data_IF_936539286957
#
_entry.id   IF_936539286957
#
_cell.length_a   1.000
_cell.length_b   1.000
_cell.length_c   1.000
_cell.angle_alpha   90.00
_cell.angle_beta   90.00
_cell.angle_gamma   90.00
#
_symmetry.space_group_name_H-M   'P 1'
#
loop_
_entity.id
_entity.type
_entity.pdbx_description
1 polymer ?
#
# COMPACT_ATOMS: atom_id res chain seq x y z
N UNK A 1 -11.41 -15.33 21.41
CA UNK A 1 -11.11 -14.54 20.63
C UNK A 1 -11.72 -13.47 19.65
N UNK A 2 -11.71 -12.03 20.95
CA UNK A 2 -12.69 -10.88 20.74
C UNK A 2 -13.43 -10.50 19.40
N UNK A 3 -14.35 -9.95 18.99
CA UNK A 3 -15.00 -9.62 17.96
C UNK A 3 -13.85 -8.28 17.42
N UNK A 4 -13.18 -8.63 16.21
CA UNK A 4 -12.49 -7.91 15.62
C UNK A 4 -13.44 -6.94 15.04
N UNK A 5 -14.21 -6.57 14.69
CA UNK A 5 -14.95 -5.69 14.46
C UNK A 5 -15.32 -4.69 15.15
N UNK A 6 -15.88 -5.00 16.34
CA UNK A 6 -16.33 -3.92 17.35
C UNK A 6 -15.52 -3.91 18.87
N UNK A 7 -14.32 -4.64 18.92
CA UNK A 7 -13.37 -4.48 19.95
C UNK A 7 -13.98 -5.45 21.51
N UNK A 8 -15.42 -5.92 21.15
CA UNK A 8 -15.76 -6.74 22.22
C UNK A 8 -14.73 -7.97 22.65
N UNK A 9 -14.58 -8.38 23.65
CA UNK A 9 -13.79 -9.52 24.10
C UNK A 9 -14.20 -11.20 23.47
N UNK A 10 -15.42 -11.14 23.03
CA UNK A 10 -16.06 -11.98 23.06
C UNK A 10 -15.47 -12.89 21.72
N UNK A 11 -15.52 -14.51 22.28
CA UNK A 11 -15.28 -15.40 21.03
C UNK A 11 -16.22 -15.06 20.19
N UNK A 12 -15.51 -15.07 18.52
CA UNK A 12 -15.93 -14.81 17.30
C UNK A 12 -16.58 -16.72 16.93
N UNK A 13 -16.25 -17.73 18.17
CA UNK A 13 -16.78 -19.27 17.81
C UNK A 13 -17.94 -19.88 18.35
N UNK A 14 -18.51 -18.91 18.92
CA UNK A 14 -19.59 -19.17 20.10
C UNK A 14 -21.08 -19.05 19.10
N UNK A 15 -21.58 -19.71 19.13
CA UNK A 15 -23.23 -19.08 19.15
C UNK A 15 -23.78 -17.88 19.48
N UNK A 16 -23.34 -17.99 20.47
CA UNK A 16 -23.71 -16.66 21.45
C UNK A 16 -22.94 -15.29 20.65
N UNK A 17 -22.41 -14.47 19.85
CA UNK A 17 -21.64 -13.44 19.46
C UNK A 17 -22.62 -12.79 19.73
N UNK A 18 -22.91 -11.42 20.89
CA UNK A 18 -23.91 -10.73 20.99
C UNK A 18 -24.21 -9.74 19.60
N UNK A 19 -23.39 -9.59 18.85
CA UNK A 19 -23.25 -9.10 17.42
C UNK A 19 -23.27 -10.07 15.79
N UNK A 20 -23.23 -11.41 16.98
CA UNK A 20 -23.32 -12.38 15.56
C UNK A 20 -24.50 -11.52 14.09
N UNK A 21 -25.98 -10.82 14.89
CA UNK A 21 -27.11 -10.10 13.84
C UNK A 21 -26.10 -8.98 13.43
N UNK A 22 -25.42 -8.45 13.52
CA UNK A 22 -25.27 -6.47 13.74
C UNK A 22 -25.42 -6.27 12.08
N UNK A 23 -26.25 -5.23 11.82
CA UNK A 23 -26.67 -4.90 10.74
C UNK A 23 -25.46 -3.64 10.13
N UNK A 24 -25.16 -3.24 10.98
CA UNK A 24 -23.95 -2.41 10.96
C UNK A 24 -23.35 -1.81 9.51
N UNK A 25 -22.77 -0.68 9.05
CA UNK A 25 -23.01 -0.38 7.58
C UNK A 25 -21.35 -1.48 7.92
N UNK A 26 -20.59 -1.55 8.71
CA UNK A 26 -18.81 -2.36 8.89
C UNK A 26 -19.37 -3.85 8.42
N UNK A 27 -20.64 -4.13 9.09
CA UNK A 27 -20.69 -5.56 9.35
C UNK A 27 -21.17 -5.89 7.98
N UNK A 28 -22.32 -5.63 7.51
CA UNK A 28 -22.68 -5.89 5.80
C UNK A 28 -21.87 -5.81 5.07
N UNK A 29 -20.60 -4.95 5.15
CA UNK A 29 -19.85 -4.98 4.01
C UNK A 29 -18.34 -6.22 3.68
N UNK A 30 -18.44 -6.25 5.46
CA UNK A 30 -17.60 -7.80 5.86
C UNK A 30 -18.57 -8.87 5.35
N UNK A 31 -19.62 -9.09 5.50
CA UNK A 31 -20.32 -10.39 5.12
C UNK A 31 -20.36 -10.25 3.71
N UNK A 32 -20.40 -8.97 2.99
CA UNK A 32 -20.65 -9.32 1.25
C UNK A 32 -19.35 -9.65 1.16
N UNK A 33 -18.24 -8.78 1.49
CA UNK A 33 -16.82 -9.69 0.94
C UNK A 33 -16.32 -10.87 1.15
N UNK A 34 -16.72 -11.32 2.54
CA UNK A 34 -17.00 -12.77 2.63
C UNK A 34 -17.28 -13.48 1.23
N UNK A 35 -18.58 -13.15 1.04
CA UNK A 35 -19.05 -13.87 0.20
C UNK A 35 -18.38 -14.04 -1.25
N UNK A 36 -18.06 -12.53 -1.96
CA UNK A 36 -17.55 -12.52 -2.67
C UNK A 36 -16.29 -13.05 -2.96
N UNK A 37 -15.40 -13.29 -1.84
CA UNK A 37 -14.02 -13.95 -1.52
C UNK A 37 -14.79 -15.62 -1.53
N UNK A 38 -15.69 -16.03 -1.44
CA UNK A 38 -15.81 -17.46 -1.39
C UNK A 38 -16.32 -17.86 -3.07
N UNK A 39 -17.10 -17.04 -3.62
CA UNK A 39 -17.24 -17.07 -5.31
C UNK A 39 -16.19 -16.96 -5.96
N UNK A 40 -14.93 -16.14 -5.47
CA UNK A 40 -14.22 -16.60 -6.64
C UNK A 40 -13.44 -17.45 -6.07
N UNK A 41 -13.11 -18.09 -4.56
CA UNK A 41 -12.53 -19.29 -4.19
C UNK A 41 -13.19 -20.45 -5.35
N UNK A 42 -14.50 -20.43 -5.62
CA UNK A 42 -15.16 -21.55 -6.15
C UNK A 42 -14.95 -21.22 -8.13
N UNK A 43 -14.67 -20.21 -8.36
CA UNK A 43 -14.42 -19.57 -9.61
C UNK A 43 -12.92 -20.12 -10.19
N UNK A 44 -11.83 -20.24 -8.94
CA UNK A 44 -10.47 -20.58 -9.17
C UNK A 44 -10.44 -22.00 -9.07
N UNK A 45 -11.23 -22.45 -8.38
CA UNK A 45 -11.14 -23.99 -8.21
C UNK A 45 -11.88 -24.86 -9.90
N UNK A 46 -12.85 -24.29 -9.99
CA UNK A 46 -13.29 -24.57 -11.59
C UNK A 46 -12.25 -24.53 -12.78
N UNK A 47 -11.42 -23.45 -12.28
CA UNK A 47 -11.02 -22.67 -13.87
C UNK A 47 -8.90 -23.63 -13.83
N UNK A 48 -8.70 -24.10 -12.29
CA UNK A 48 -7.46 -24.50 -12.27
C UNK A 48 -6.47 -23.83 -12.94
N UNK A 49 -6.16 -22.15 -12.56
CA UNK A 49 -5.75 -21.11 -12.96
C UNK A 49 -4.47 -21.02 -11.94
N UNK A 50 -2.97 -22.16 -12.37
CA UNK A 50 -1.80 -21.53 -11.70
C UNK A 50 -1.52 -19.97 -11.66
N UNK A 51 -2.21 -19.62 -10.41
CA UNK A 51 -1.27 -18.21 -10.31
C UNK A 51 0.03 -18.61 -9.51
N UNK A 52 1.02 -19.08 -10.10
CA UNK A 52 2.03 -19.11 -9.70
C UNK A 52 2.87 -17.86 -8.69
N UNK A 53 3.77 -17.70 -8.01
CA UNK A 53 3.74 -16.70 -6.94
C UNK A 53 4.03 -15.49 -7.62
N UNK A 54 3.82 -14.74 -7.93
CA UNK A 54 3.98 -13.72 -8.89
C UNK A 54 3.94 -12.32 -7.97
N UNK A 55 4.60 -11.79 -7.89
CA UNK A 55 4.29 -10.04 -7.25
C UNK A 55 3.38 -9.49 -7.64
N UNK A 56 2.46 -9.80 -7.10
CA UNK A 56 1.36 -8.77 -7.17
C UNK A 56 1.61 -7.20 -7.39
N UNK A 57 2.45 -6.86 -6.86
CA UNK A 57 2.92 -5.15 -7.27
C UNK A 57 3.40 -4.74 -8.28
N UNK A 58 3.93 -5.50 -8.96
CA UNK A 58 4.40 -5.33 -10.59
C UNK A 58 3.54 -5.75 -11.83
N UNK A 59 2.54 -7.00 -11.51
CA UNK A 59 2.05 -7.32 -12.73
C UNK A 59 0.48 -6.70 -12.63
N UNK A 60 0.36 -6.70 -14.09
CA UNK A 60 -1.16 -6.32 -13.67
C UNK A 60 -2.06 -7.11 -13.36
N UNK A 61 -3.03 -6.54 -12.41
CA UNK A 61 -4.42 -7.56 -12.01
C UNK A 61 -5.49 -8.12 -12.91
N UNK A 62 -5.79 -7.22 -13.62
CA UNK A 62 -7.12 -7.80 -15.12
C UNK A 62 -6.22 -8.87 -15.81
N UNK A 63 -4.83 -9.03 -16.10
CA UNK A 63 -4.38 -10.01 -16.62
C UNK A 63 -4.12 -11.26 -16.00
N UNK A 64 -3.65 -10.82 -14.66
CA UNK A 64 -3.13 -12.46 -13.79
C UNK A 64 -4.73 -12.79 -13.17
N UNK A 65 -6.12 -12.18 -13.18
CA UNK A 65 -7.23 -12.93 -13.26
C UNK A 65 -7.65 -14.06 -14.00
N UNK A 66 -7.07 -13.27 -15.42
CA UNK A 66 -6.98 -14.63 -16.17
C UNK A 66 -5.50 -15.75 -16.72
N UNK A 67 -4.61 -15.44 -15.86
CA UNK A 67 -3.80 -16.44 -15.35
C UNK A 67 -2.60 -15.92 -16.68
N UNK A 68 -2.27 -14.16 -17.05
CA UNK A 68 -1.47 -13.92 -18.24
C UNK A 68 -0.50 -12.83 -17.04
N UNK A 69 0.66 -13.35 -17.17
CA UNK A 69 1.68 -12.39 -16.00
C UNK A 69 1.88 -11.20 -17.48
N UNK A 70 1.83 -9.97 -17.22
CA UNK A 70 2.34 -8.82 -17.98
C UNK A 70 2.95 -7.85 -16.50
N UNK A 71 3.85 -7.56 -17.11
CA UNK A 71 4.12 -6.26 -16.24
C UNK A 71 3.43 -4.83 -16.27
N UNK A 72 2.84 -4.49 -15.24
CA UNK A 72 2.11 -3.42 -15.16
C UNK A 72 2.54 -1.79 -16.46
N UNK A 73 4.28 -1.88 -15.61
CA UNK A 73 4.71 -0.89 -16.44
C UNK A 73 4.95 -0.79 -17.84
N UNK A 74 4.56 -1.81 -18.64
CA UNK A 74 5.01 -2.34 -20.50
C UNK A 74 3.95 -2.64 -20.76
N UNK A 75 2.62 -2.63 -20.21
CA UNK A 75 1.36 -3.65 -21.11
C UNK A 75 0.68 -2.69 -21.09
N UNK A 76 0.56 -1.71 -21.74
CA UNK A 76 -0.50 -1.16 -22.47
C UNK A 76 -0.57 -1.08 -23.80
N UNK A 77 -1.71 -0.92 -24.57
CA UNK A 77 -3.02 -1.84 -23.68
C UNK A 77 -3.19 -2.88 -23.15
N UNK A 78 -4.11 -3.18 -21.92
CA UNK A 78 -4.51 -4.20 -21.64
C UNK A 78 -5.30 -4.90 -22.25
N UNK A 79 -5.35 -5.93 -22.76
CA UNK A 79 -6.42 -7.01 -23.13
C UNK A 79 -7.73 -7.07 -22.87
N UNK A 80 -7.43 -7.17 -21.55
CA UNK A 80 -8.50 -7.57 -20.30
C UNK A 80 -8.63 -6.49 -19.57
N UNK A 81 -8.71 -4.90 -19.83
CA UNK A 81 -8.48 -3.59 -19.72
C UNK A 81 -10.42 -3.79 -19.03
N UNK A 82 -11.21 -3.97 -20.34
CA UNK A 82 -12.48 -3.92 -20.47
C UNK A 82 -13.51 -4.86 -20.39
N UNK A 83 -12.33 -6.14 -19.77
CA UNK A 83 -13.36 -7.67 -19.49
C UNK A 83 -14.19 -7.55 -18.15
N UNK A 84 -15.50 -8.03 -18.53
CA UNK A 84 -16.40 -8.08 -17.73
C UNK A 84 -16.79 -9.59 -17.47
N UNK A 85 -16.00 -10.75 -17.36
CA UNK A 85 -15.70 -12.20 -17.19
C UNK A 85 -16.15 -11.66 -15.43
N UNK A 86 -17.05 -13.06 -15.24
CA UNK A 86 -17.24 -13.50 -13.74
C UNK A 86 -16.91 -12.98 -12.53
N UNK A 87 -15.03 -13.54 -12.98
CA UNK A 87 -13.74 -13.28 -12.36
C UNK A 87 -13.77 -11.84 -12.18
N UNK A 88 -13.50 -11.41 -13.53
CA UNK A 88 -13.49 -10.11 -13.05
C UNK A 88 -14.22 -9.07 -12.53
N UNK A 89 -15.51 -9.40 -12.94
CA UNK A 89 -16.77 -8.38 -12.02
C UNK A 89 -16.74 -8.52 -10.68
N UNK A 90 -16.41 -9.92 -10.19
CA UNK A 90 -15.96 -10.24 -8.46
C UNK A 90 -15.48 -9.97 -8.04
N UNK A 91 -14.14 -9.36 -8.54
CA UNK A 91 -12.42 -8.96 -8.10
C UNK A 91 -12.83 -7.81 -7.84
N UNK A 92 -13.72 -6.61 -9.14
CA UNK A 92 -14.17 -5.36 -8.72
C UNK A 92 -15.23 -4.74 -7.77
N UNK A 93 -15.67 -6.16 -7.71
CA UNK A 93 -16.63 -6.16 -6.48
C UNK A 93 -15.87 -5.90 -5.13
N UNK A 94 -15.40 -6.94 -4.83
CA UNK A 94 -14.29 -6.83 -3.61
C UNK A 94 -13.06 -5.70 -3.31
N UNK A 95 -12.55 -5.24 -4.37
CA UNK A 95 -12.15 -4.27 -4.74
C UNK A 95 -13.07 -3.05 -3.72
N UNK A 96 -14.07 -2.44 -4.42
CA UNK A 96 -15.14 -1.32 -3.77
C UNK A 96 -15.10 -1.69 -2.40
N UNK A 97 -15.51 -3.34 -1.97
CA UNK A 97 -15.82 -3.10 -0.80
C UNK A 97 -14.58 -3.04 0.29
N UNK A 98 -13.57 -3.37 -0.19
CA UNK A 98 -12.20 -2.95 0.48
C UNK A 98 -12.20 -1.58 0.91
N UNK A 99 -12.59 -0.87 -0.15
CA UNK A 99 -12.25 0.70 -0.11
C UNK A 99 -13.14 1.35 0.76
N UNK A 100 -14.52 0.66 0.74
CA UNK A 100 -15.49 1.08 1.40
C UNK A 100 -15.31 1.11 3.03
N UNK A 101 -14.79 -0.20 3.19
CA UNK A 101 -14.29 -0.34 4.93
C UNK A 101 -13.09 0.26 4.73
N UNK A 102 -12.23 0.37 4.09
CA UNK A 102 -10.59 0.87 4.65
C UNK A 102 -11.46 2.40 4.82
N UNK A 103 -12.21 3.45 4.21
CA UNK A 103 -12.53 4.22 4.44
C UNK A 103 -13.65 4.83 5.95
N UNK A 104 -14.34 3.61 6.49
CA UNK A 104 -14.49 3.74 7.31
C UNK A 104 -14.33 3.35 8.83
N UNK A 105 -12.82 2.61 8.62
CA UNK A 105 -11.55 2.71 9.71
C UNK A 105 -11.10 3.74 9.38
N UNK A 106 -10.72 4.60 8.85
CA UNK A 106 -10.14 5.59 8.54
C UNK A 106 -11.21 7.07 9.30
N UNK A 107 -12.15 6.53 9.06
CA UNK A 107 -12.90 7.68 9.99
C UNK A 107 -13.51 7.43 11.56
N UNK A 108 -13.58 6.19 11.59
CA UNK A 108 -13.23 5.53 13.04
C UNK A 108 -11.81 5.95 13.73
N UNK A 109 -10.93 5.84 12.98
CA UNK A 109 -9.27 6.27 13.80
C UNK A 109 -9.80 8.04 13.89
N UNK A 110 -10.07 8.82 12.89
CA UNK A 110 -9.79 10.29 13.06
C UNK A 110 -10.81 10.37 14.05
N UNK A 111 -12.09 10.17 14.27
CA UNK A 111 -12.78 10.24 15.36
C UNK A 111 -12.17 9.84 17.02
N UNK A 112 -11.39 8.56 17.11
CA UNK A 112 -10.97 8.64 18.40
C UNK A 112 -9.85 9.79 18.90
N UNK A 113 -9.19 9.99 17.69
CA UNK A 113 -8.14 11.04 17.81
C UNK A 113 -8.38 12.42 18.21
N UNK A 114 -9.87 12.59 17.66
CA UNK A 114 -10.50 14.38 18.03
C UNK A 114 -11.42 13.98 19.62
N UNK A 115 -11.22 12.91 20.07
CA UNK A 115 -11.93 12.87 21.27
C UNK A 115 -10.69 13.00 22.40
N UNK A 116 -9.43 12.85 22.05
CA UNK A 116 -8.96 12.66 23.39
C UNK A 116 -8.32 14.14 23.73
N UNK A 117 -8.37 15.11 22.86
CA UNK A 117 -8.01 16.84 23.49
C UNK A 117 -9.11 17.05 23.94
N UNK A 118 -9.86 16.61 25.26
CA UNK A 118 -10.62 17.54 26.02
C UNK A 118 -10.59 17.32 27.44
N UNK A 119 -9.08 17.23 28.14
CA UNK A 119 -8.95 17.47 29.34
C UNK A 119 -7.49 18.22 30.01
N UNK A 120 -7.73 19.73 29.99
CA UNK A 120 -6.95 20.67 30.77
C UNK A 120 -7.56 22.01 30.04
N UNK A 121 -7.66 22.37 31.92
CA UNK A 121 -8.66 23.64 31.73
C UNK A 121 -7.28 24.41 31.39
N UNK A 122 -7.75 26.33 31.37
CA UNK A 122 -7.30 27.73 31.29
C UNK A 122 -5.67 27.85 31.09
N UNK A 123 -5.38 29.21 30.45
CA UNK A 123 -5.56 30.20 29.96
C UNK A 123 -4.49 30.46 29.42
N UNK A 124 -4.32 31.80 28.67
CA UNK A 124 -4.57 32.47 27.28
C UNK A 124 -2.81 32.83 27.29
N UNK A 125 -2.53 32.60 25.59
CA UNK A 125 -1.24 33.69 25.21
C UNK A 125 -1.15 33.71 23.85
N UNK A 126 -0.92 34.60 22.96
CA UNK A 126 -0.01 35.00 21.75
C UNK A 126 -0.52 33.90 20.64
N UNK A 127 -1.30 34.63 19.59
CA UNK A 127 -0.87 34.26 18.16
C UNK A 127 0.52 34.10 17.77
N UNK A 128 1.08 33.38 17.04
CA UNK A 128 1.75 34.44 15.91
C UNK A 128 1.46 33.36 14.72
N UNK A 129 0.99 34.37 13.68
CA UNK A 129 1.52 34.74 12.05
C UNK A 129 0.98 33.58 11.22
N UNK A 130 0.32 33.16 10.76
CA UNK A 130 0.00 32.10 9.12
C UNK A 130 1.41 32.64 8.56
N UNK A 131 2.62 31.67 8.45
CA UNK A 131 3.64 32.02 7.66
C UNK A 131 2.84 30.98 6.44
N UNK A 132 2.84 31.39 5.27
CA UNK A 132 2.33 30.34 4.52
C UNK A 132 3.37 29.51 3.98
N UNK A 133 2.87 28.19 4.17
CA UNK A 133 3.83 27.06 3.66
C UNK A 133 3.93 26.81 2.35
N UNK A 134 4.84 27.66 1.74
CA UNK A 134 5.05 26.93 -0.02
C UNK A 134 4.89 25.70 0.07
N UNK A 135 4.47 24.96 -1.31
CA UNK A 135 4.28 24.01 -1.85
C UNK A 135 5.50 23.28 -1.40
N UNK A 136 6.26 22.40 -0.79
CA UNK A 136 7.33 21.99 -1.43
C UNK A 136 7.25 21.07 -2.33
N UNK A 137 8.30 20.98 -3.32
CA UNK A 137 8.38 20.09 -4.20
C UNK A 137 8.66 18.50 -4.00
N UNK A 138 7.03 18.50 -5.06
CA UNK A 138 6.81 16.52 -4.72
C UNK A 138 8.35 16.07 -5.39
N UNK A 139 9.25 15.16 -4.96
CA UNK A 139 10.23 14.71 -5.37
C UNK A 139 9.72 13.73 -6.22
N UNK A 140 10.57 13.43 -7.32
CA UNK A 140 10.14 12.21 -8.32
C UNK A 140 10.56 11.04 -7.50
N UNK A 141 9.81 9.68 -8.47
CA UNK A 141 9.99 8.90 -8.36
C UNK A 141 11.20 8.10 -8.10
N UNK A 142 12.00 8.85 -8.68
CA UNK A 142 13.89 8.36 -8.82
C UNK A 142 14.26 8.84 -7.57
N UNK A 143 13.89 9.86 -6.93
CA UNK A 143 14.48 10.56 -5.87
C UNK A 143 13.99 9.85 -4.84
N UNK A 144 12.95 9.02 -4.94
CA UNK A 144 12.26 8.59 -3.92
C UNK A 144 12.99 7.41 -3.29
N UNK A 145 13.26 6.52 -4.94
CA UNK A 145 14.21 5.38 -4.81
C UNK A 145 15.30 5.19 -3.86
N UNK A 146 16.14 6.38 -4.25
CA UNK A 146 17.40 6.30 -3.79
C UNK A 146 17.03 7.02 -2.47
N UNK A 147 16.07 8.07 -1.68
CA UNK A 147 16.24 8.13 -0.27
C UNK A 147 15.73 6.74 0.28
N UNK A 148 15.19 5.67 -0.14
CA UNK A 148 14.76 4.90 0.07
C UNK A 148 16.34 4.10 0.56
N UNK A 149 16.83 3.95 -0.34
CA UNK A 149 17.86 3.23 -0.63
C UNK A 149 19.63 4.19 0.63
N UNK A 150 19.58 5.18 0.88
CA UNK A 150 20.19 6.05 1.41
C UNK A 150 19.62 5.55 3.03
N UNK A 151 18.44 5.54 3.19
CA UNK A 151 17.83 5.42 4.70
C UNK A 151 17.90 3.68 5.16
N UNK A 152 18.26 3.32 4.05
CA UNK A 152 18.27 1.70 4.42
C UNK A 152 19.73 1.34 4.51
N UNK A 153 20.78 1.85 4.03
CA UNK A 153 22.50 2.06 4.36
C UNK A 153 21.96 2.93 5.86
N UNK A 154 22.33 4.09 6.21
CA UNK A 154 21.74 4.54 7.20
C UNK A 154 21.67 4.39 8.58
N UNK A 155 20.78 3.16 8.68
CA UNK A 155 19.91 3.27 9.94
C UNK A 155 20.41 1.88 10.10
N UNK A 156 20.71 0.60 10.05
CA UNK A 156 21.19 -0.90 10.33
C UNK A 156 21.55 -1.78 9.28
N UNK A 157 22.87 -2.16 9.15
CA UNK A 157 23.09 -3.17 8.18
C UNK A 157 22.66 -4.73 8.38
N UNK A 158 21.65 -4.68 9.48
CA UNK A 158 20.87 -6.09 9.98
C UNK A 158 19.56 -6.21 9.00
N UNK A 159 19.01 -4.95 9.12
CA UNK A 159 17.60 -4.84 8.25
C UNK A 159 17.45 -4.99 6.93
N UNK A 160 18.78 -4.78 6.03
CA UNK A 160 18.83 -5.15 4.76
C UNK A 160 17.93 -6.94 4.09
N UNK A 161 17.11 -6.55 4.19
CA UNK A 161 16.42 -8.04 3.56
C UNK A 161 16.65 -7.89 1.81
N UNK A 162 17.52 -8.89 1.55
CA UNK A 162 17.61 -9.16 0.49
C UNK A 162 16.87 -10.01 -0.68
N UNK A 163 15.93 -10.46 0.08
CA UNK A 163 14.96 -11.27 -0.73
C UNK A 163 14.07 -10.10 -1.43
N UNK A 164 14.08 -8.96 -1.18
CA UNK A 164 12.97 -7.50 -1.47
C UNK A 164 13.71 -6.36 -2.14
N UNK A 165 15.02 -6.10 -2.15
CA UNK A 165 16.41 -5.87 -3.18
C UNK A 165 16.28 -6.44 -4.34
N UNK A 166 16.02 -5.28 -5.56
CA UNK A 166 15.87 -6.07 -7.04
C UNK A 166 17.69 -5.43 -7.72
N UNK A 167 18.37 -6.42 -6.93
CA UNK A 167 19.58 -6.11 -7.36
C UNK A 167 19.77 -6.01 -9.00
N UNK A 168 19.03 -6.41 -9.93
CA UNK A 168 18.65 -6.66 -11.39
C UNK A 168 18.71 -5.25 -11.68
N UNK A 169 17.96 -4.60 -10.81
CA UNK A 169 17.72 -3.02 -11.01
C UNK A 169 18.86 -2.28 -10.56
N UNK A 170 19.38 -2.49 -10.04
CA UNK A 170 20.56 -1.92 -9.95
C UNK A 170 21.60 -1.93 -10.34
N UNK A 171 22.31 -3.15 -10.80
CA UNK A 171 22.99 -3.64 -12.03
C UNK A 171 22.71 -2.86 -13.70
N UNK A 172 21.54 -2.91 -13.27
CA UNK A 172 21.24 -2.49 -14.90
C UNK A 172 21.05 -0.81 -14.76
N UNK A 173 20.94 -0.12 -13.50
CA UNK A 173 21.06 1.44 -13.25
C UNK A 173 23.15 1.41 -13.57
N UNK A 174 23.65 0.74 -13.15
CA UNK A 174 24.90 0.96 -12.80
C UNK A 174 25.48 0.59 -14.04
N UNK A 175 24.91 -0.34 -15.35
CA UNK A 175 24.89 -1.11 -16.36
C UNK A 175 25.05 0.36 -17.81
N UNK A 176 24.60 1.48 -17.03
CA UNK A 176 24.09 2.69 -17.87
C UNK A 176 25.35 3.17 -18.54
N UNK A 177 25.52 3.43 -19.88
CA UNK A 177 27.08 3.92 -20.16
C UNK A 177 27.10 5.62 -19.73
N UNK A 178 25.99 6.13 -19.35
CA UNK A 178 25.94 7.49 -18.88
C UNK A 178 24.65 7.44 -17.51
N UNK A 179 25.12 7.95 -16.43
CA UNK A 179 23.74 7.78 -15.32
C UNK A 179 23.63 9.53 -15.22
N UNK A 180 22.16 10.00 -15.86
CA UNK A 180 21.93 10.64 -15.88
C UNK A 180 21.42 11.22 -14.16
N UNK A 181 22.05 11.90 -13.50
CA UNK A 181 22.16 12.50 -12.30
C UNK A 181 20.76 13.79 -12.23
N UNK A 182 20.03 13.83 -11.64
CA UNK A 182 19.15 14.85 -11.16
C UNK A 182 19.60 16.07 -10.99
N UNK A 183 19.63 17.32 -11.36
CA UNK A 183 19.85 19.07 -11.74
C UNK A 183 20.50 18.84 -10.12
N UNK A 184 18.88 18.52 -9.90
CA UNK A 184 18.90 19.23 -8.48
C UNK A 184 20.43 18.07 -7.16
N UNK A 185 20.93 17.42 -7.40
CA UNK A 185 21.67 16.69 -7.13
C UNK A 185 23.31 17.43 -6.94
N UNK A 186 23.33 18.21 -8.26
CA UNK A 186 24.64 18.94 -8.84
C UNK A 186 25.27 19.59 -7.96
N UNK A 187 24.86 20.01 -6.62
CA UNK A 187 25.00 21.10 -5.80
C UNK A 187 25.27 20.46 -4.62
N UNK A 188 25.03 19.23 -4.15
CA UNK A 188 25.40 17.77 -3.62
C UNK A 188 26.77 16.82 -4.04
N UNK A 189 26.87 16.85 -4.88
CA UNK A 189 28.10 16.32 -6.21
C UNK A 189 29.26 16.01 -5.45
N UNK A 190 29.62 17.15 -5.18
CA UNK A 190 31.27 17.33 -4.43
C UNK A 190 31.23 16.38 -3.41
N UNK A 191 30.24 16.57 -2.58
CA UNK A 191 30.19 15.70 -1.00
C UNK A 191 29.94 14.16 -1.05
N UNK A 192 29.02 14.25 -2.13
CA UNK A 192 28.77 12.64 -2.87
C UNK A 192 30.06 11.82 -3.24
N UNK A 193 30.96 12.53 -4.09
CA UNK A 193 32.23 11.79 -4.27
C UNK A 193 33.16 11.85 -3.42
N UNK A 194 33.05 13.10 -2.44
CA UNK A 194 34.17 13.01 -1.22
C UNK A 194 33.72 11.42 -0.40
N UNK A 195 32.43 11.06 -0.07
CA UNK A 195 32.19 10.31 0.48
C UNK A 195 32.31 8.87 -0.19
N UNK A 196 32.32 8.64 -1.70
CA UNK A 196 32.40 7.82 -2.11
C UNK A 196 33.92 7.01 -2.23
N UNK A 197 34.88 8.54 -2.41
CA UNK A 197 36.59 8.05 -2.61
C UNK A 197 36.81 7.90 -0.92
N UNK A 198 36.22 8.50 0.02
CA UNK A 198 36.40 7.42 1.94
C UNK A 198 35.86 5.84 1.82
N UNK A 199 34.91 5.65 0.93
CA UNK A 199 34.61 4.50 1.49
C UNK A 199 34.85 2.97 0.16
N UNK A 200 35.99 3.43 -0.70
CA UNK A 200 36.50 2.75 -1.54
C UNK A 200 38.04 2.88 -1.17
#
# INVERSE_FOLDING_TARGET
>A
VPCMNHGDSSSHASSDCERSDCDCRKCVLIGRRREVTNKLMRLRAKTAINNGDFDARYTCFKCRIHGVKSVKKFHTPCPFAHCRCPSCELNEERRRICREISLIQQEENNKRRSSECSHSDESPRASPEIKEIKEAPSLSSDAKVILDLLNVLAIDPTHFNTFNFDFDALAQFFSQPTLMLPEEWLPEWPEIVSLVHEAL
#
